data_IF_740940573282
#
_entry.id   IF_740940573282
#
_cell.length_a   1.000
_cell.length_b   1.000
_cell.length_c   1.000
_cell.angle_alpha   90.00
_cell.angle_beta   90.00
_cell.angle_gamma   90.00
#
_symmetry.space_group_name_H-M   'P 1'
#
loop_
_entity.id
_entity.type
_entity.pdbx_description
1 polymer ?
#
# COMPACT_ATOMS: atom_id res chain seq x y z
N UNK A 1 17.98 -8.48 13.93
CA UNK A 1 16.84 -8.54 13.10
C UNK A 1 17.28 -7.65 11.45
N UNK A 2 17.57 -7.60 10.38
CA UNK A 2 17.71 -7.06 9.20
C UNK A 2 16.30 -7.68 8.15
N UNK A 3 15.55 -6.71 8.44
CA UNK A 3 14.25 -6.55 8.16
C UNK A 3 14.09 -5.80 6.50
N UNK A 4 13.41 -6.52 5.48
CA UNK A 4 12.91 -5.91 4.30
C UNK A 4 11.67 -6.52 4.31
N UNK A 5 10.92 -5.33 2.98
CA UNK A 5 9.57 -5.66 2.84
C UNK A 5 9.50 -6.12 1.28
N UNK A 6 8.23 -6.74 1.78
CA UNK A 6 7.90 -7.16 -0.01
C UNK A 6 6.63 -7.14 -0.08
N UNK A 7 5.97 -7.22 -1.20
CA UNK A 7 4.47 -7.15 -1.35
C UNK A 7 3.85 -8.02 -1.44
N UNK A 8 2.84 -8.17 -0.29
CA UNK A 8 2.23 -9.18 -0.25
C UNK A 8 1.14 -10.17 -1.11
N UNK A 9 1.25 -11.34 -1.49
CA UNK A 9 0.69 -12.23 -2.82
C UNK A 9 -0.34 -13.12 -2.45
N UNK A 10 -1.24 -13.64 -2.86
CA UNK A 10 -2.40 -14.71 -2.55
C UNK A 10 -1.93 -15.65 -1.92
N UNK A 11 -0.35 -16.22 -2.09
CA UNK A 11 0.07 -17.68 -1.40
C UNK A 11 0.46 -17.22 0.04
N UNK A 12 0.24 -16.03 0.87
CA UNK A 12 0.83 -15.20 1.36
C UNK A 12 -0.07 -15.31 2.88
N UNK A 13 -1.13 -16.30 2.72
CA UNK A 13 -2.38 -16.27 3.55
C UNK A 13 -2.02 -17.34 4.93
N UNK A 14 -1.22 -18.03 4.88
CA UNK A 14 -0.37 -18.59 6.06
C UNK A 14 0.06 -17.30 6.85
N UNK A 15 1.16 -16.65 6.26
CA UNK A 15 1.44 -15.66 7.09
C UNK A 15 0.48 -14.68 8.02
N UNK A 16 -0.70 -14.28 7.25
CA UNK A 16 -1.32 -13.58 7.68
C UNK A 16 -2.28 -14.33 8.89
N UNK A 17 -2.95 -16.17 8.60
CA UNK A 17 -3.57 -16.45 9.84
C UNK A 17 -2.33 -16.60 11.21
N UNK A 18 -1.46 -16.73 10.83
CA UNK A 18 -0.39 -16.72 11.97
C UNK A 18 0.18 -15.27 12.69
N UNK A 19 0.02 -14.45 11.64
CA UNK A 19 0.61 -12.67 12.55
C UNK A 19 -0.78 -11.86 12.87
N UNK A 20 -1.61 -12.36 12.43
CA UNK A 20 -3.07 -11.31 12.80
C UNK A 20 -3.75 -11.53 13.67
N UNK A 21 -3.63 -12.91 14.24
CA UNK A 21 -4.25 -13.84 15.47
C UNK A 21 -3.46 -14.57 16.64
N UNK A 22 -3.55 -14.37 17.39
CA UNK A 22 -2.52 -15.58 18.30
C UNK A 22 -3.31 -16.98 17.84
N UNK A 23 -2.38 -17.63 17.72
CA UNK A 23 -2.47 -19.43 16.96
C UNK A 23 -3.85 -19.60 18.01
N UNK A 24 -4.15 -19.60 19.25
CA UNK A 24 -5.12 -20.48 19.92
C UNK A 24 -6.42 -19.49 19.73
N UNK A 25 -6.70 -18.69 18.42
CA UNK A 25 -8.16 -18.15 18.71
C UNK A 25 -8.94 -18.42 17.28
N UNK A 26 -8.65 -18.93 16.43
CA UNK A 26 -8.96 -19.95 15.29
C UNK A 26 -9.34 -20.86 15.34
N UNK A 27 -10.78 -21.45 15.37
CA UNK A 27 -11.05 -22.58 15.51
C UNK A 27 -10.58 -23.29 14.06
N UNK A 28 -10.88 -24.38 13.24
CA UNK A 28 -9.94 -24.94 11.86
C UNK A 28 -11.35 -24.27 11.27
N UNK A 29 -12.67 -24.16 11.32
CA UNK A 29 -13.43 -23.76 10.38
C UNK A 29 -13.23 -22.27 10.32
N UNK A 30 -12.61 -21.32 11.19
CA UNK A 30 -12.48 -19.88 10.97
C UNK A 30 -11.40 -19.68 10.33
N UNK A 31 -10.38 -20.50 10.36
CA UNK A 31 -9.00 -20.76 9.34
C UNK A 31 -9.51 -20.75 7.86
N UNK A 32 -10.11 -21.86 7.66
CA UNK A 32 -10.90 -22.34 6.04
C UNK A 32 -11.62 -21.37 5.77
N UNK A 33 -12.65 -20.67 6.63
CA UNK A 33 -13.06 -19.65 6.17
C UNK A 33 -12.23 -18.64 5.60
N UNK A 34 -11.41 -18.14 6.53
CA UNK A 34 -10.44 -17.03 6.43
C UNK A 34 -9.25 -17.06 4.62
N UNK A 35 -8.93 -18.20 4.55
CA UNK A 35 -8.38 -18.34 3.72
C UNK A 35 -9.32 -18.61 1.81
N UNK A 36 -10.54 -18.77 2.41
CA UNK A 36 -11.45 -18.91 1.16
C UNK A 36 -11.59 -17.13 0.99
N UNK A 37 -11.89 -16.48 1.82
CA UNK A 37 -11.94 -14.97 1.88
C UNK A 37 -10.82 -14.58 0.80
N UNK A 38 -9.43 -14.84 1.78
CA UNK A 38 -8.11 -14.31 0.81
C UNK A 38 -8.19 -14.59 -0.19
N UNK A 39 -8.58 -15.30 -0.47
CA UNK A 39 -8.14 -16.21 -1.84
C UNK A 39 -9.11 -15.42 -3.10
N UNK A 40 -10.69 -15.11 -2.57
CA UNK A 40 -11.87 -14.47 -3.00
C UNK A 40 -11.03 -12.91 -3.35
N UNK A 41 -10.74 -12.08 -2.25
CA UNK A 41 -10.07 -10.49 -2.11
C UNK A 41 -9.39 -10.47 -3.04
N UNK A 42 -7.90 -11.09 -3.17
CA UNK A 42 -7.23 -11.07 -4.39
C UNK A 42 -7.75 -11.21 -5.52
N UNK A 43 -8.46 -11.47 -6.24
CA UNK A 43 -9.49 -11.91 -7.12
C UNK A 43 -10.15 -10.59 -7.49
N UNK A 44 -11.14 -9.49 -6.33
CA UNK A 44 -12.35 -8.89 -6.43
C UNK A 44 -12.49 -7.66 -6.12
N UNK A 45 -10.63 -7.34 -5.37
CA UNK A 45 -10.54 -6.07 -4.48
C UNK A 45 -8.96 -5.73 -4.92
N UNK A 46 -8.90 -4.41 -5.25
CA UNK A 46 -7.19 -4.10 -5.52
C UNK A 46 -6.91 -3.46 -3.94
N UNK A 47 -5.81 -5.34 -3.75
CA UNK A 47 -4.80 -5.08 -2.39
C UNK A 47 -4.16 -4.62 -2.23
N UNK A 48 -3.32 -3.29 -1.10
CA UNK A 48 -2.43 -3.05 -1.14
C UNK A 48 -1.52 -3.72 -0.03
N UNK A 49 -1.01 -4.59 0.14
CA UNK A 49 -0.28 -5.76 1.29
C UNK A 49 1.49 -5.75 0.81
N UNK A 50 2.05 -5.64 2.12
CA UNK A 50 3.49 -6.00 2.36
C UNK A 50 3.38 -7.15 3.45
N UNK A 51 4.16 -7.93 3.27
CA UNK A 51 4.91 -9.01 3.75
C UNK A 51 6.25 -8.11 4.69
N UNK A 52 6.23 -7.92 6.11
CA UNK A 52 8.06 -7.61 6.60
C UNK A 52 8.67 -8.89 6.82
N UNK A 53 10.01 -9.19 6.80
CA UNK A 53 10.36 -10.29 6.69
C UNK A 53 11.54 -9.65 7.48
N UNK A 54 12.22 -11.30 8.08
CA UNK A 54 13.60 -10.70 9.20
C UNK A 54 14.50 -11.85 8.29
N UNK A 55 15.91 -11.26 7.24
CA UNK A 55 16.53 -11.90 6.73
C UNK A 55 17.38 -12.60 7.67
N UNK A 56 17.56 -13.72 7.95
CA UNK A 56 18.04 -14.46 8.66
C UNK A 56 19.78 -14.82 7.85
N UNK A 57 21.19 -14.83 8.55
CA UNK A 57 22.21 -15.35 8.41
C UNK A 57 22.05 -16.55 7.76
N UNK A 58 21.80 -17.36 8.04
CA UNK A 58 21.46 -18.93 8.27
C UNK A 58 20.07 -19.42 7.88
N UNK A 59 19.51 -19.27 6.93
CA UNK A 59 17.89 -19.68 6.43
C UNK A 59 17.41 -18.90 5.15
N UNK A 60 15.74 -19.10 5.07
CA UNK A 60 15.10 -18.86 4.84
C UNK A 60 14.74 -17.39 5.49
N UNK A 61 13.96 -16.13 4.38
CA UNK A 61 13.55 -15.04 5.02
C UNK A 61 12.48 -15.52 6.25
N UNK A 62 11.97 -14.48 8.01
CA UNK A 62 11.11 -15.30 8.37
C UNK A 62 10.37 -13.85 8.53
N UNK A 63 8.89 -14.28 7.75
CA UNK A 63 7.31 -13.33 7.83
C UNK A 63 7.45 -12.78 9.05
N UNK A 64 7.90 -11.73 9.83
CA UNK A 64 7.57 -11.17 10.97
C UNK A 64 6.56 -10.35 11.15
N UNK A 65 5.94 -10.06 10.19
CA UNK A 65 4.89 -8.90 9.76
C UNK A 65 4.03 -8.88 8.72
N UNK A 66 2.56 -8.45 8.78
CA UNK A 66 2.00 -8.15 7.56
C UNK A 66 0.68 -6.94 7.60
N UNK A 67 0.52 -6.45 6.48
CA UNK A 67 -0.06 -5.46 6.42
C UNK A 67 -1.11 -5.61 5.15
N UNK A 68 -2.33 -5.64 5.39
CA UNK A 68 -3.14 -5.19 3.87
C UNK A 68 -4.50 -4.41 4.48
N UNK A 69 -4.50 -3.92 3.07
CA UNK A 69 -5.72 -2.69 2.85
C UNK A 69 -6.04 -2.54 1.38
N UNK A 70 -7.54 -2.40 1.83
CA UNK A 70 -7.83 -2.65 0.08
C UNK A 70 -8.39 -0.91 0.05
N UNK A 71 -7.83 -1.01 -1.54
CA UNK A 71 -8.46 0.31 -2.06
C UNK A 71 -9.82 -0.18 -2.93
N UNK A 72 -10.41 1.15 -2.96
CA UNK A 72 -12.13 0.90 -2.95
C UNK A 72 -12.47 2.23 -3.75
N UNK A 73 -12.90 2.49 -4.62
CA UNK A 73 -13.86 3.57 -5.17
C UNK A 73 -14.92 4.39 -4.28
N UNK A 74 -15.48 5.46 -3.93
CA UNK A 74 -16.18 6.29 -2.98
C UNK A 74 -17.39 5.31 -2.97
N UNK A 75 -18.30 5.22 -4.20
CA UNK A 75 -19.26 4.37 -3.95
C UNK A 75 -19.40 2.89 -3.23
N UNK A 76 -18.56 1.98 -3.71
CA UNK A 76 -18.36 0.49 -2.81
C UNK A 76 -18.15 0.60 -0.92
N UNK A 77 -17.12 1.94 -1.06
CA UNK A 77 -16.94 2.03 -0.03
C UNK A 77 -17.88 2.76 1.22
N UNK A 78 -19.15 3.11 0.52
CA UNK A 78 -20.30 3.98 0.89
C UNK A 78 -20.88 2.32 1.62
N UNK A 79 -21.47 1.37 0.38
CA UNK A 79 -22.11 0.72 0.66
C UNK A 79 -21.81 -0.32 1.57
N UNK A 80 -20.33 -0.45 2.24
CA UNK A 80 -19.65 -1.51 2.92
C UNK A 80 -19.62 -0.58 4.08
N UNK A 81 -20.03 0.43 4.42
CA UNK A 81 -19.94 0.92 5.91
C UNK A 81 -21.28 2.28 6.36
N UNK A 82 -22.42 1.55 5.24
CA UNK A 82 -23.98 1.93 5.48
C UNK A 82 -24.19 1.31 6.71
N UNK A 83 -25.00 1.55 7.45
CA UNK A 83 -26.45 1.00 8.12
C UNK A 83 -26.27 -0.40 8.32
N UNK A 84 -26.85 -1.01 7.31
CA UNK A 84 -26.95 -1.99 6.81
C UNK A 84 -25.96 -2.90 5.97
N UNK A 85 -24.72 -2.30 5.97
CA UNK A 85 -23.66 -2.46 4.72
C UNK A 85 -22.87 -4.09 5.67
N UNK A 86 -22.12 -5.20 5.34
CA UNK A 86 -21.46 -6.35 6.04
C UNK A 86 -20.65 -5.91 6.30
N UNK A 87 -19.29 -6.04 7.16
CA UNK A 87 -18.82 -6.17 8.22
C UNK A 87 -17.39 -6.11 6.73
N UNK A 88 -16.77 -5.22 7.07
CA UNK A 88 -15.50 -4.46 5.97
C UNK A 88 -14.92 -5.87 5.24
N UNK A 89 -14.66 -6.67 6.02
CA UNK A 89 -13.48 -8.20 5.48
C UNK A 89 -14.69 -9.22 4.73
N UNK A 90 -15.67 -8.88 5.35
CA UNK A 90 -16.27 -10.28 4.63
C UNK A 90 -17.40 -9.49 3.65
N UNK A 91 -17.60 -8.55 3.73
CA UNK A 91 -18.77 -7.62 2.63
C UNK A 91 -17.12 -7.00 1.61
N UNK A 92 -16.53 -6.99 1.84
CA UNK A 92 -15.79 -6.47 0.71
C UNK A 92 -16.21 -7.27 -0.47
N UNK A 93 -15.71 -9.04 -0.27
CA UNK A 93 -15.83 -9.71 -1.32
C UNK A 93 -17.12 -10.05 -2.11
N UNK A 94 -18.14 -10.07 -1.09
CA UNK A 94 -19.25 -10.26 -1.05
C UNK A 94 -19.81 -8.86 -2.26
N UNK A 95 -20.03 -7.91 -1.97
CA UNK A 95 -20.33 -6.85 -2.32
C UNK A 95 -19.72 -6.13 -4.27
N UNK A 96 -18.25 -6.74 -3.88
CA UNK A 96 -17.63 -6.50 -4.91
C UNK A 96 -18.28 -7.41 -5.75
N UNK A 97 -18.48 -8.59 -5.71
CA UNK A 97 -19.29 -9.61 -6.36
C UNK A 97 -20.67 -9.46 -7.18
N UNK A 98 -20.98 -9.15 -6.21
CA UNK A 98 -22.42 -8.54 -6.41
C UNK A 98 -22.82 -7.34 -7.11
N UNK A 99 -22.04 -6.60 -6.99
CA UNK A 99 -22.13 -5.24 -7.84
C UNK A 99 -21.59 -5.07 -9.31
N UNK A 100 -20.69 -6.20 -9.31
CA UNK A 100 -20.42 -6.22 -10.85
C UNK A 100 -18.61 -5.28 -10.28
N UNK A 101 -18.36 -5.12 -9.17
CA UNK A 101 -17.55 -3.96 -9.19
C UNK A 101 -15.93 -4.83 -9.18
N UNK A 102 -15.50 -4.89 -10.32
CA UNK A 102 -13.80 -5.20 -10.44
C UNK A 102 -13.17 -4.65 -9.90
N UNK A 103 -11.07 -5.34 -9.50
CA UNK A 103 -10.86 -4.63 -8.92
C UNK A 103 -10.07 -3.29 -9.48
N UNK A 104 -10.30 -2.21 -8.86
CA UNK A 104 -9.69 -1.14 -9.07
C UNK A 104 -8.52 -0.84 -10.06
N UNK A 105 -8.84 -0.81 -11.34
CA UNK A 105 -7.76 -0.93 -12.48
C UNK A 105 -6.29 0.42 -12.49
N UNK A 106 -5.82 0.21 -13.24
CA UNK A 106 -5.08 1.71 -13.49
C UNK A 106 -5.88 2.90 -14.01
N UNK A 107 -6.71 2.28 -14.89
CA UNK A 107 -7.33 3.87 -15.59
C UNK A 107 -8.58 4.38 -14.42
N UNK A 108 -9.00 3.17 -13.92
CA UNK A 108 -9.81 3.53 -12.99
C UNK A 108 -9.43 4.47 -11.55
N UNK A 109 -8.18 4.00 -11.03
CA UNK A 109 -7.65 4.59 -10.01
C UNK A 109 -7.10 6.04 -10.43
N UNK A 110 -6.16 5.82 -11.77
CA UNK A 110 -5.99 7.30 -12.50
C UNK A 110 -7.02 8.02 -12.70
N UNK A 111 -8.08 8.08 -12.77
CA UNK A 111 -9.27 8.81 -12.80
C UNK A 111 -9.47 9.26 -11.58
N UNK A 112 -9.97 8.24 -10.38
CA UNK A 112 -10.20 8.84 -9.01
C UNK A 112 -9.10 9.52 -8.39
N UNK A 113 -7.66 9.33 -8.96
CA UNK A 113 -6.13 10.31 -8.47
C UNK A 113 -6.99 11.39 -8.65
N UNK A 114 -7.25 12.24 -10.05
CA UNK A 114 -7.24 13.18 -10.72
C UNK A 114 -8.25 13.38 -10.37
N UNK A 115 -9.86 12.97 -10.17
CA UNK A 115 -11.10 13.68 -9.24
C UNK A 115 -11.16 13.59 -7.73
N UNK A 116 -12.01 12.51 -7.38
CA UNK A 116 -12.63 12.70 -6.21
C UNK A 116 -11.31 11.99 -4.92
N UNK A 117 -10.61 11.15 -5.39
CA UNK A 117 -9.77 10.20 -4.64
C UNK A 117 -10.31 8.80 -4.57
N UNK A 118 -9.39 8.25 -3.62
CA UNK A 118 -9.85 6.99 -3.26
C UNK A 118 -9.82 7.02 -2.44
N UNK A 119 -11.21 5.83 -1.63
CA UNK A 119 -10.68 4.76 -0.08
C UNK A 119 -10.16 3.85 0.64
N UNK A 120 -9.93 4.07 1.65
CA UNK A 120 -8.86 2.35 1.85
C UNK A 120 -9.70 1.91 3.12
N UNK A 121 -9.79 0.80 3.19
CA UNK A 121 -10.12 -0.16 4.06
C UNK A 121 -9.11 -1.08 5.07
N UNK A 122 -8.91 -0.79 6.06
CA UNK A 122 -7.78 -1.67 6.62
C UNK A 122 -8.73 -2.95 6.97
N UNK A 123 -7.78 -3.66 6.83
CA UNK A 123 -8.17 -5.26 6.61
C UNK A 123 -7.62 -6.03 7.58
N UNK A 124 -6.15 -6.13 7.58
CA UNK A 124 -5.73 -6.96 8.50
C UNK A 124 -3.81 -6.07 9.01
N UNK A 125 -3.50 -6.44 10.61
CA UNK A 125 -2.64 -5.80 10.55
C UNK A 125 -1.83 -7.34 11.58
N UNK A 126 -0.76 -7.30 11.48
CA UNK A 126 -0.22 -8.94 12.01
C UNK A 126 1.19 -8.51 12.42
N UNK A 127 2.00 -8.66 13.72
CA UNK A 127 3.57 -8.77 13.97
C UNK A 127 3.55 -9.73 15.08
N UNK A 128 4.91 -10.44 14.79
CA UNK A 128 5.67 -11.06 16.15
C UNK A 128 5.35 -9.86 17.08
N UNK A 129 4.87 -10.73 18.48
CA UNK A 129 4.92 -10.24 19.29
C UNK A 129 6.55 -10.29 20.56
N UNK A 130 7.11 -9.22 20.32
CA UNK A 130 8.76 -8.95 20.85
C UNK A 130 8.60 -9.32 22.20
N UNK A 131 7.34 -9.53 23.02
CA UNK A 131 7.17 -8.94 24.38
C UNK A 131 6.70 -7.74 25.15
N UNK A 132 5.25 -7.23 24.89
CA UNK A 132 4.82 -6.04 25.30
C UNK A 132 5.37 -5.26 26.07
N UNK A 133 6.43 -5.74 26.78
CA UNK A 133 6.96 -4.78 27.93
C UNK A 133 8.64 -4.10 27.21
N UNK A 134 9.33 -4.17 25.59
CA UNK A 134 10.10 -3.84 25.34
C UNK A 134 10.29 -2.84 24.27
N UNK A 135 11.14 -1.30 24.33
CA UNK A 135 10.82 -0.54 23.13
C UNK A 135 11.12 -1.09 22.10
N UNK A 136 11.10 -2.49 21.68
CA UNK A 136 11.40 -2.70 20.78
C UNK A 136 10.10 -3.33 19.75
N UNK A 137 9.10 -3.74 20.15
CA UNK A 137 7.57 -3.83 20.07
C UNK A 137 7.12 -2.20 19.32
N UNK A 138 7.23 -1.62 19.96
CA UNK A 138 6.48 -0.07 19.04
C UNK A 138 7.63 0.06 18.13
N UNK A 139 8.94 -0.54 17.38
CA UNK A 139 9.36 -0.58 16.54
C UNK A 139 9.44 -1.17 15.43
N UNK A 140 8.95 -2.43 15.80
CA UNK A 140 8.53 -3.59 14.27
C UNK A 140 6.99 -3.15 13.76
N UNK A 141 5.97 -2.83 14.74
CA UNK A 141 4.88 -2.45 14.28
C UNK A 141 4.70 -0.87 13.27
N UNK A 142 5.52 0.01 14.00
CA UNK A 142 5.88 1.13 13.18
C UNK A 142 6.38 0.94 11.88
N UNK A 143 7.81 -0.05 12.02
CA UNK A 143 8.37 -0.83 10.87
C UNK A 143 7.28 -1.05 9.98
N UNK A 144 6.59 -2.18 9.72
CA UNK A 144 5.41 -2.73 9.12
C UNK A 144 4.49 -2.07 8.35
N UNK A 145 4.09 -0.60 9.14
CA UNK A 145 3.30 0.65 9.12
C UNK A 145 4.39 1.49 7.86
N UNK A 146 4.93 1.94 8.24
CA UNK A 146 6.11 2.71 7.28
C UNK A 146 6.79 2.04 5.98
N UNK A 147 6.67 0.77 6.00
CA UNK A 147 6.98 -0.12 4.36
C UNK A 147 5.82 -0.18 3.61
N UNK A 148 4.55 0.05 4.26
CA UNK A 148 3.29 -0.40 3.45
C UNK A 148 3.22 1.46 2.94
N UNK A 149 3.52 2.12 3.90
CA UNK A 149 3.35 3.73 3.14
C UNK A 149 4.23 4.08 2.31
N UNK A 150 6.14 3.64 2.74
CA UNK A 150 6.80 3.95 1.76
C UNK A 150 6.42 2.64 0.34
N UNK A 151 5.53 1.65 -0.34
CA UNK A 151 4.92 1.63 -1.12
C UNK A 151 4.10 1.77 -1.53
N UNK A 152 3.04 2.53 -0.99
CA UNK A 152 1.80 2.73 -1.43
C UNK A 152 1.38 3.85 -1.10
N UNK A 153 1.84 4.59 -0.38
CA UNK A 153 1.51 6.32 -0.21
C UNK A 153 1.71 7.44 -1.63
N UNK A 154 1.30 8.55 -1.90
CA UNK A 154 0.86 9.19 -2.83
C UNK A 154 -0.33 9.25 -3.91
N UNK A 155 -1.55 8.20 -3.49
CA UNK A 155 -2.64 8.46 -4.18
C UNK A 155 -3.55 9.26 -3.70
N UNK A 156 -4.85 9.77 -4.24
CA UNK A 156 -5.33 11.22 -3.77
C UNK A 156 -6.25 10.74 -2.42
N UNK A 157 -5.83 9.98 -1.13
CA UNK A 157 -7.20 9.35 -0.16
C UNK A 157 -7.89 10.31 0.52
N UNK A 158 -8.73 9.76 0.53
CA UNK A 158 -10.41 10.47 0.88
C UNK A 158 -10.37 10.09 2.15
N UNK A 159 -10.56 8.70 2.27
CA UNK A 159 -11.45 8.53 3.86
C UNK A 159 -10.19 6.85 4.18
N UNK A 160 -9.90 6.70 5.20
CA UNK A 160 -9.47 5.39 5.57
C UNK A 160 -10.41 4.47 6.86
N UNK A 161 -11.05 3.58 6.82
CA UNK A 161 -11.81 2.92 7.39
C UNK A 161 -11.05 1.95 8.17
N UNK A 162 -11.03 1.35 9.61
CA UNK A 162 -11.11 0.30 10.14
C UNK A 162 -12.42 -0.57 11.03
N UNK A 163 -12.13 -1.49 10.94
CA UNK A 163 -13.38 -2.12 11.79
C UNK A 163 -12.20 -2.40 13.26
N UNK A 164 -12.55 -2.14 14.51
CA UNK A 164 -11.67 -2.09 15.58
C UNK A 164 -12.81 -2.71 16.90
N UNK A 165 -12.10 -3.68 17.44
CA UNK A 165 -12.89 -5.11 18.69
C UNK A 165 -12.84 -4.04 19.78
N UNK A 166 -13.05 -4.15 20.70
CA UNK A 166 -13.25 -3.12 21.98
C UNK A 166 -11.86 -3.07 22.75
N UNK A 167 -11.26 -2.37 23.38
CA UNK A 167 -10.00 -2.36 24.00
C UNK A 167 -9.16 -1.50 23.65
N UNK A 168 -7.56 -1.87 23.74
CA UNK A 168 -6.43 -1.14 23.34
C UNK A 168 -6.58 -0.47 21.81
N UNK A 169 -7.46 -1.91 20.89
CA UNK A 169 -6.90 -1.20 19.44
C UNK A 169 -8.03 0.01 19.18
N UNK A 170 -8.92 0.23 19.73
CA UNK A 170 -10.14 1.00 19.58
C UNK A 170 -9.45 2.18 20.00
N UNK A 171 -9.29 2.48 21.10
CA UNK A 171 -8.81 3.41 21.79
C UNK A 171 -7.61 4.41 21.25
N UNK A 172 -6.84 3.22 20.62
CA UNK A 172 -5.51 3.86 19.77
C UNK A 172 -6.21 4.69 18.72
N UNK A 173 -7.17 3.96 17.90
CA UNK A 173 -7.40 4.38 16.50
C UNK A 173 -8.32 5.76 16.97
N UNK A 174 -9.42 6.22 17.88
CA UNK A 174 -9.66 7.06 18.65
C UNK A 174 -8.55 8.46 18.92
N UNK A 175 -7.45 7.88 19.00
CA UNK A 175 -6.18 8.63 19.92
C UNK A 175 -5.70 9.33 18.36
N UNK A 176 -6.11 8.55 17.14
CA UNK A 176 -4.97 8.98 15.67
C UNK A 176 -6.42 9.87 15.24
N UNK A 177 -7.63 9.95 15.73
CA UNK A 177 -8.31 11.24 14.88
C UNK A 177 -9.30 9.85 14.19
N UNK A 178 -9.23 9.06 14.46
CA UNK A 178 -10.68 8.14 14.16
C UNK A 178 -11.53 8.30 14.42
N UNK A 179 -13.00 8.23 13.83
CA UNK A 179 -14.44 8.86 14.65
C UNK A 179 -14.83 7.65 14.46
N UNK A 180 -16.01 7.25 15.24
CA UNK A 180 -16.62 6.00 15.23
C UNK A 180 -17.93 6.09 14.39
N UNK A 181 -18.17 5.59 13.12
CA UNK A 181 -19.07 6.09 12.31
C UNK A 181 -20.26 4.85 12.32
N UNK A 182 -20.07 3.53 13.16
CA UNK A 182 -20.99 2.64 12.82
C UNK A 182 -20.43 1.60 14.08
N UNK A 183 -21.40 0.94 14.82
CA UNK A 183 -21.01 -0.52 16.13
C UNK A 183 -21.90 -1.66 15.40
N UNK A 184 -21.23 -2.48 15.41
CA UNK A 184 -21.94 -3.84 14.97
C UNK A 184 -21.19 -5.45 15.82
N UNK A 185 -22.28 -6.20 16.06
CA UNK A 185 -21.23 -7.40 16.72
C UNK A 185 -20.34 -7.29 17.84
N UNK A 186 -19.72 -6.21 18.64
CA UNK A 186 -18.85 -5.97 19.36
C UNK A 186 -17.42 -5.40 18.79
N UNK A 187 -17.71 -5.10 17.65
CA UNK A 187 -16.88 -4.26 16.88
C UNK A 187 -17.33 -2.78 16.35
N UNK A 188 -16.72 -1.75 16.31
CA UNK A 188 -16.63 -0.29 15.95
C UNK A 188 -15.94 -0.25 14.97
N UNK A 189 -16.89 0.01 13.41
CA UNK A 189 -16.01 0.84 12.86
C UNK A 189 -15.89 2.40 12.52
N UNK A 190 -14.43 2.57 12.12
CA UNK A 190 -14.17 4.06 13.41
C UNK A 190 -13.38 4.40 11.20
N UNK A 191 -13.81 5.58 11.20
CA UNK A 191 -12.97 6.54 10.11
C UNK A 191 -12.15 7.58 10.22
N UNK A 192 -11.10 7.47 9.53
CA UNK A 192 -10.50 9.30 9.22
C UNK A 192 -10.83 9.46 7.89
N UNK A 193 -11.07 10.67 8.08
CA UNK A 193 -11.21 11.62 6.71
C UNK A 193 -9.63 12.78 6.46
N UNK A 194 -9.60 12.69 4.93
CA UNK A 194 -8.60 13.45 4.80
C UNK A 194 -8.19 14.87 5.40
N UNK A 195 -9.38 15.87 5.78
CA UNK A 195 -9.22 17.03 6.44
C UNK A 195 -9.01 16.95 8.24
N UNK A 196 -9.63 15.72 9.17
CA UNK A 196 -8.75 15.28 10.27
C UNK A 196 -7.86 14.79 9.93
N UNK A 197 -7.21 13.52 9.09
CA UNK A 197 -5.56 13.84 9.20
C UNK A 197 -4.87 14.75 8.89
N UNK A 198 -5.19 15.82 8.29
CA UNK A 198 -4.04 16.80 7.58
C UNK A 198 -3.78 17.64 9.05
N UNK A 199 -4.91 17.84 9.82
CA UNK A 199 -4.60 18.43 10.57
C UNK A 199 -4.64 18.17 12.22
N UNK A 200 -4.70 16.55 12.14
CA UNK A 200 -4.29 15.84 13.56
C UNK A 200 -2.77 15.92 13.85
N UNK A 201 -1.89 15.11 14.74
CA UNK A 201 -0.63 15.30 15.13
C UNK A 201 -0.15 14.06 14.51
N UNK A 202 -1.17 12.75 14.45
CA UNK A 202 -0.48 11.64 13.54
C UNK A 202 0.50 11.31 11.89
N UNK A 203 1.85 12.05 12.17
CA UNK A 203 2.29 11.67 11.05
C UNK A 203 2.30 10.72 9.64
N UNK A 204 1.82 9.59 10.25
CA UNK A 204 1.71 7.96 9.72
C UNK A 204 0.15 8.64 8.83
N UNK A 205 -0.61 8.93 9.20
CA UNK A 205 -1.82 10.13 8.67
C UNK A 205 -1.75 10.83 8.07
N UNK A 206 -0.83 11.74 8.09
CA UNK A 206 -0.33 13.28 7.33
C UNK A 206 0.21 12.53 6.51
N UNK A 207 1.17 11.46 6.11
CA UNK A 207 1.95 11.00 4.92
C UNK A 207 1.02 10.48 3.87
N UNK A 208 -0.14 9.70 4.95
CA UNK A 208 -0.85 8.91 3.75
C UNK A 208 -1.95 9.72 3.06
N UNK A 209 -2.23 11.04 3.69
CA UNK A 209 -3.84 12.05 2.80
C UNK A 209 -2.96 13.01 2.31
N UNK A 210 -1.33 12.96 2.74
CA UNK A 210 -0.55 13.84 1.68
C UNK A 210 -0.73 13.84 -0.05
N UNK A 211 -1.24 14.59 -0.69
CA UNK A 211 -1.43 14.50 -2.10
C UNK A 211 -1.33 15.78 -2.95
N UNK A 212 -0.44 15.73 -3.78
CA UNK A 212 -0.52 16.84 -4.80
C UNK A 212 -0.55 15.91 -6.36
N UNK A 213 -1.13 16.89 -7.22
CA UNK A 213 -1.56 16.23 -8.39
C UNK A 213 0.19 16.11 -9.28
N UNK A 214 0.13 14.64 -10.23
CA UNK A 214 1.31 14.32 -10.77
C UNK A 214 1.82 15.77 -11.65
N UNK A 215 3.29 16.32 -11.67
CA UNK A 215 3.61 16.92 -12.43
C UNK A 215 4.10 16.33 -13.77
N UNK A 216 4.81 15.37 -13.95
CA UNK A 216 5.43 13.77 -14.93
C UNK A 216 4.53 13.59 -15.10
N UNK A 217 3.09 12.79 -15.07
CA UNK A 217 2.48 12.31 -15.08
C UNK A 217 2.97 11.06 -16.24
N UNK A 218 3.89 10.11 -15.76
CA UNK A 218 4.64 9.01 -16.18
C UNK A 218 3.71 7.85 -16.71
N UNK A 219 3.73 7.10 -18.22
CA UNK A 219 2.94 6.00 -18.53
C UNK A 219 3.01 5.22 -17.66
N UNK A 220 2.37 4.21 -17.94
CA UNK A 220 2.22 2.96 -17.14
C UNK A 220 3.33 2.15 -16.90
N UNK A 221 4.01 2.03 -18.61
CA UNK A 221 5.34 1.37 -18.38
C UNK A 221 6.67 2.12 -18.14
N UNK A 222 6.45 3.40 -18.24
CA UNK A 222 7.57 3.72 -17.37
C UNK A 222 7.60 4.26 -15.81
N UNK A 223 6.56 3.79 -15.06
CA UNK A 223 6.01 3.63 -13.54
C UNK A 223 6.26 2.00 -13.11
N UNK A 224 6.01 1.17 -13.90
CA UNK A 224 6.40 0.24 -13.60
C UNK A 224 8.35 -0.01 -13.28
N UNK A 225 9.05 0.54 -14.60
CA UNK A 225 10.47 0.48 -14.24
C UNK A 225 10.67 1.54 -13.03
N UNK A 226 10.06 2.84 -12.88
CA UNK A 226 10.28 3.79 -11.51
C UNK A 226 9.83 2.23 -10.12
N UNK A 227 8.91 2.05 -10.04
CA UNK A 227 8.69 1.67 -9.07
C UNK A 227 9.51 0.14 -8.87
N UNK A 228 9.78 -0.56 -10.13
CA UNK A 228 11.34 -1.43 -9.60
C UNK A 228 12.72 -1.35 -9.46
N UNK A 229 12.72 0.31 -10.06
CA UNK A 229 14.04 0.75 -9.85
C UNK A 229 14.45 1.46 -8.71
N UNK A 230 13.57 1.85 -7.80
CA UNK A 230 13.01 2.42 -6.79
C UNK A 230 13.44 1.31 -5.53
N UNK A 231 13.14 0.11 -6.11
CA UNK A 231 13.26 -0.89 -5.18
C UNK A 231 14.43 -1.47 -4.86
N UNK A 232 15.47 -1.06 -5.83
CA UNK A 232 17.63 -1.20 -6.01
C UNK A 232 17.52 -2.05 -7.32
N UNK A 233 16.52 -2.63 -8.07
CA UNK A 233 16.54 -3.56 -8.99
C UNK A 233 17.43 -2.44 -10.43
N UNK A 234 18.34 -3.64 -10.85
CA UNK A 234 19.79 -3.19 -11.75
C UNK A 234 18.37 -2.97 -13.63
N UNK A 235 18.83 -2.26 -14.45
CA UNK A 235 18.12 -2.64 -15.88
C UNK A 235 18.24 -4.05 -16.45
N UNK A 236 18.90 -4.51 -15.72
CA UNK A 236 18.85 -6.27 -16.02
C UNK A 236 17.68 -6.26 -15.70
N UNK A 237 17.82 -6.88 -14.30
CA UNK A 237 16.58 -7.41 -13.39
C UNK A 237 15.40 -6.68 -14.02
N UNK A 238 15.03 -5.16 -14.12
CA UNK A 238 13.91 -4.96 -14.50
C UNK A 238 13.41 -5.40 -16.17
N UNK A 239 14.48 -5.68 -17.28
CA UNK A 239 14.23 -6.89 -17.63
C UNK A 239 13.39 -7.67 -18.00
N UNK A 240 14.13 -8.43 -17.15
CA UNK A 240 13.68 -9.89 -16.97
C UNK A 240 12.56 -9.99 -16.08
N UNK A 241 12.07 -8.86 -14.75
CA UNK A 241 10.69 -9.17 -14.33
C UNK A 241 9.61 -9.07 -15.08
N UNK A 242 9.80 -8.06 -16.03
CA UNK A 242 9.04 -7.12 -17.41
C UNK A 242 8.83 -8.11 -18.65
N UNK A 243 9.62 -8.70 -18.40
CA UNK A 243 9.41 -10.09 -19.98
C UNK A 243 9.85 -9.06 -21.19
N UNK A 244 10.65 -7.92 -20.94
CA UNK A 244 11.35 -6.96 -21.69
C UNK A 244 12.44 -6.80 -22.25
N UNK A 245 13.29 -6.82 -23.52
CA UNK A 245 14.78 -6.65 -23.76
C UNK A 245 15.16 -5.33 -23.13
N UNK A 246 16.39 -5.64 -22.90
CA UNK A 246 17.28 -4.56 -22.49
C UNK A 246 17.22 -3.38 -22.93
N UNK A 247 17.11 -3.11 -24.40
CA UNK A 247 17.14 -1.79 -25.41
C UNK A 247 15.62 -1.05 -25.08
N UNK A 248 14.70 -2.33 -24.36
CA UNK A 248 13.12 -1.87 -24.25
C UNK A 248 13.27 -0.89 -23.26
N UNK A 249 14.00 -1.23 -22.23
CA UNK A 249 14.37 -0.65 -20.73
C UNK A 249 15.20 0.85 -20.82
N UNK A 250 16.24 0.34 -21.95
CA UNK A 250 17.01 1.59 -21.52
C UNK A 250 16.25 2.95 -22.72
N UNK A 251 15.83 2.52 -23.54
CA UNK A 251 14.57 3.36 -24.64
C UNK A 251 13.76 4.12 -23.05
N UNK A 252 13.05 3.59 -22.78
CA UNK A 252 12.02 3.91 -21.79
C UNK A 252 12.76 4.67 -20.79
N UNK A 253 13.73 4.42 -20.25
CA UNK A 253 14.79 5.46 -19.72
C UNK A 253 15.29 6.59 -20.16
N UNK A 254 15.43 6.72 -21.42
CA UNK A 254 15.41 7.99 -22.21
C UNK A 254 14.33 9.23 -22.32
N UNK A 255 12.97 8.39 -22.77
CA UNK A 255 11.88 9.06 -22.63
C UNK A 255 11.27 9.23 -21.29
N UNK A 256 11.71 8.53 -19.82
CA UNK A 256 11.76 9.16 -18.13
C UNK A 256 12.04 10.54 -18.39
N UNK A 257 14.00 10.33 -18.59
CA UNK A 257 14.81 11.67 -18.50
C UNK A 257 14.33 12.50 -19.33
N UNK A 258 13.97 12.52 -20.90
CA UNK A 258 13.41 13.61 -21.36
C UNK A 258 11.97 14.47 -20.77
N UNK A 259 11.33 13.58 -20.00
CA UNK A 259 9.96 13.80 -19.66
C UNK A 259 10.25 14.70 -18.07
N UNK A 260 11.17 14.26 -16.98
CA UNK A 260 11.77 14.86 -16.30
C UNK A 260 12.79 16.39 -16.41
N UNK A 261 13.57 16.00 -17.90
CA UNK A 261 13.95 17.50 -18.21
C UNK A 261 13.21 18.67 -18.44
N UNK A 262 12.09 18.38 -19.13
CA UNK A 262 11.35 19.30 -19.94
C UNK A 262 10.52 19.95 -18.94
N UNK A 263 10.17 19.17 -17.15
CA UNK A 263 9.54 19.80 -16.63
C UNK A 263 10.25 20.35 -15.48
N UNK A 264 11.52 19.83 -15.33
CA UNK A 264 12.85 20.21 -14.65
C UNK A 264 14.24 20.77 -15.63
N UNK A 265 13.99 21.80 -16.04
CA UNK A 265 15.28 22.08 -16.75
C UNK A 265 16.67 22.03 -16.00
N UNK A 266 18.18 21.78 -16.69
CA UNK A 266 18.91 22.11 -16.03
C UNK A 266 18.98 20.96 -14.51
N UNK A 267 17.98 19.98 -14.14
CA UNK A 267 18.23 19.24 -12.71
C UNK A 267 18.75 18.10 -13.12
N UNK A 268 18.92 17.43 -14.05
CA UNK A 268 19.43 16.27 -14.07
C UNK A 268 20.83 16.57 -14.95
N UNK A 269 22.14 15.93 -14.42
CA UNK A 269 23.63 16.38 -15.26
C UNK A 269 23.83 16.25 -16.56
N UNK A 270 23.75 16.97 -17.49
CA UNK A 270 24.58 17.02 -18.92
C UNK A 270 25.23 15.60 -19.31
N UNK A 271 24.69 15.24 -20.46
CA UNK A 271 24.76 13.95 -20.79
C UNK A 271 26.38 13.91 -21.44
N UNK A 272 27.25 13.04 -21.31
CA UNK A 272 28.86 12.12 -21.39
C UNK A 272 28.75 11.26 -20.72
N UNK A 273 30.60 10.93 -21.45
CA UNK A 273 30.28 9.16 -21.07
C UNK A 273 30.02 8.95 -19.62
N UNK A 274 29.84 7.81 -19.40
CA UNK A 274 30.00 6.07 -18.64
C UNK A 274 29.31 6.33 -17.08
N UNK A 275 29.62 7.38 -16.38
CA UNK A 275 29.10 7.48 -15.24
C UNK A 275 27.99 8.23 -14.87
N UNK A 276 27.36 9.01 -16.14
CA UNK A 276 26.21 10.00 -15.71
C UNK A 276 24.83 9.15 -15.65
N UNK A 277 24.86 7.65 -16.29
CA UNK A 277 23.46 6.83 -16.32
C UNK A 277 22.98 6.92 -14.91
N UNK A 278 23.46 6.52 -13.72
CA UNK A 278 23.41 6.06 -12.72
C UNK A 278 23.48 7.49 -12.10
N UNK A 279 24.17 8.65 -11.80
CA UNK A 279 23.47 9.81 -11.74
C UNK A 279 22.67 10.70 -12.00
N UNK A 280 22.33 10.81 -13.50
CA UNK A 280 21.00 10.73 -13.40
C UNK A 280 19.96 10.04 -13.14
N UNK A 281 20.01 8.75 -12.94
CA UNK A 281 19.01 8.06 -11.83
C UNK A 281 18.91 8.03 -10.70
N UNK A 282 19.93 8.24 -9.89
CA UNK A 282 19.86 8.44 -8.65
C UNK A 282 19.29 10.15 -8.13
N UNK A 283 19.73 10.88 -9.08
CA UNK A 283 18.71 12.32 -9.02
C UNK A 283 17.21 12.20 -9.31
N UNK A 284 16.95 11.50 -10.05
CA UNK A 284 15.34 11.29 -10.27
C UNK A 284 14.81 10.19 -9.08
N UNK A 285 15.69 9.32 -8.56
CA UNK A 285 14.83 8.42 -7.80
C UNK A 285 14.77 9.08 -6.35
N UNK A 286 15.47 10.14 -6.48
CA UNK A 286 15.67 11.33 -5.11
C UNK A 286 14.55 11.96 -5.23
N UNK A 287 14.02 12.55 -6.42
CA UNK A 287 12.85 13.61 -6.52
C UNK A 287 11.79 12.43 -6.25
N UNK A 288 11.62 11.19 -6.66
CA UNK A 288 10.79 10.67 -6.92
C UNK A 288 10.07 9.67 -5.38
N UNK A 289 11.47 9.85 -4.31
CA UNK A 289 11.13 9.36 -3.02
C UNK A 289 10.15 10.64 -2.11
N UNK A 290 10.42 12.04 -1.98
CA UNK A 290 9.88 13.18 -2.05
C UNK A 290 8.60 13.24 -3.08
N UNK A 291 8.25 13.10 -3.56
CA UNK A 291 6.92 12.86 -4.55
C UNK A 291 6.35 11.75 -5.12
N UNK A 292 5.70 10.87 -4.16
CA UNK A 292 5.12 9.33 -4.59
C UNK A 292 4.01 9.72 -5.36
N UNK A 293 3.18 10.50 -5.74
CA UNK A 293 2.50 10.61 -6.49
C UNK A 293 2.48 10.59 -8.01
N UNK A 294 3.81 10.73 -8.59
CA UNK A 294 4.77 10.62 -9.38
C UNK A 294 4.57 8.85 -10.03
N UNK A 295 4.60 8.36 -8.94
CA UNK A 295 4.54 6.79 -9.06
C UNK A 295 3.21 5.86 -9.19
N UNK A 296 2.24 7.44 -8.93
CA UNK A 296 0.44 6.46 -9.27
C UNK A 296 -0.11 6.48 -10.54
N UNK A 297 -1.04 5.61 -10.55
CA UNK A 297 -1.78 6.14 -11.84
C UNK A 297 -2.39 7.50 -12.13
N UNK A 298 -2.35 7.84 -13.01
CA UNK A 298 -3.19 9.57 -12.63
C UNK A 298 -3.91 9.80 -14.84
N UNK A 299 -5.05 10.25 -14.47
CA UNK A 299 -5.86 10.34 -16.23
C UNK A 299 -6.42 11.52 -15.32
N UNK A 300 -6.19 13.01 -16.43
CA UNK A 300 -7.27 13.94 -16.21
C UNK A 300 -8.22 13.93 -16.76
#
# INVERSE_FOLDING_TARGET
MFLCARIATSDDVEIMLRLCRPPNRFSEADRERARRLWDRLWKVARLEGIVMEDLQPEGPPQAVGILVAAVVVPELHDLLVSENGPDAVDGLAEVSEKEGLSPLNEETLGRANATEGIDRIFLWLGYQNEVEHSESTASLRSRVVNAHLDMFVGNRTRRMTIEAEEGAVLRRFLGYGYLPIRERAGKTVLSLHRDAALQGTDLMSQRLFSYDPPVLAFTAAQRDILLLARQGYTDQEIAATLGKSPDSVKKRWAGIYARFAQVFPGRLPASGEGSRGAEKRRTLLSYLRDRPEELRPYRP
#
